data_IF_181684282054
#
_entry.id   IF_181684282054
#
_cell.length_a   1.000
_cell.length_b   1.000
_cell.length_c   1.000
_cell.angle_alpha   90.00
_cell.angle_beta   90.00
_cell.angle_gamma   90.00
#
_symmetry.space_group_name_H-M   'P 1'
#
loop_
_entity.id
_entity.type
_entity.pdbx_description
1 polymer ?
#
# COMPACT_ATOMS: atom_id res chain seq x y z
N UNK A 1 -3.34 35.83 10.46
CA UNK A 1 -2.15 35.50 10.88
C UNK A 1 -2.02 33.89 11.59
N UNK A 2 -2.77 32.92 11.08
CA UNK A 2 -3.28 31.38 11.62
C UNK A 2 -1.78 30.35 11.45
N UNK A 3 -1.15 31.01 10.27
CA UNK A 3 -0.24 30.23 9.00
C UNK A 3 1.13 29.88 10.29
N UNK A 4 1.19 30.55 11.24
CA UNK A 4 2.18 30.60 12.28
C UNK A 4 2.55 29.07 12.92
N UNK A 5 3.44 28.28 12.23
CA UNK A 5 3.56 26.77 13.03
C UNK A 5 3.13 25.95 12.01
N UNK A 6 2.59 26.02 10.62
CA UNK A 6 2.44 25.17 9.83
C UNK A 6 3.65 25.11 9.53
N UNK A 7 4.48 23.68 8.62
CA UNK A 7 5.51 23.30 8.30
C UNK A 7 5.97 23.89 6.96
N UNK A 8 7.00 24.81 6.43
CA UNK A 8 6.83 24.75 4.83
C UNK A 8 6.46 24.04 3.80
N UNK A 9 6.33 22.57 3.55
CA UNK A 9 6.03 21.54 3.34
C UNK A 9 4.50 21.14 3.47
N UNK A 10 3.86 22.06 3.96
CA UNK A 10 2.46 21.03 4.71
C UNK A 10 1.65 22.79 4.14
N UNK A 11 0.77 22.07 3.44
CA UNK A 11 -0.66 22.85 2.86
C UNK A 11 -1.34 23.43 4.12
N UNK A 12 -1.59 24.35 4.29
CA UNK A 12 -2.43 24.83 5.25
C UNK A 12 -3.88 24.44 6.05
N UNK A 13 -4.69 24.71 4.85
CA UNK A 13 -6.00 23.82 5.06
C UNK A 13 -5.93 22.17 5.52
N UNK A 14 -5.04 21.49 5.15
CA UNK A 14 -4.68 19.93 5.55
C UNK A 14 -3.84 19.86 6.96
N UNK A 15 -3.38 21.07 7.34
CA UNK A 15 -2.52 20.84 8.81
C UNK A 15 -3.48 20.58 10.33
N UNK A 16 -3.23 20.15 11.00
CA UNK A 16 -4.08 20.30 12.44
C UNK A 16 -4.45 21.29 12.90
N UNK A 17 -3.98 22.39 12.37
CA UNK A 17 -4.21 23.89 13.30
C UNK A 17 -5.18 24.14 12.19
N UNK A 18 -5.37 24.09 10.70
CA UNK A 18 -6.61 24.39 10.33
C UNK A 18 -7.71 23.47 10.64
N UNK A 19 -7.72 22.21 10.71
CA UNK A 19 -8.82 21.71 11.50
C UNK A 19 -9.84 21.83 13.04
N UNK A 20 -8.71 22.48 14.08
CA UNK A 20 -8.85 22.99 15.10
C UNK A 20 -9.49 24.14 14.70
N UNK A 21 -9.23 24.99 13.56
CA UNK A 21 -10.02 26.55 13.43
C UNK A 21 -11.37 25.98 13.00
N UNK A 22 -11.32 25.22 11.89
CA UNK A 22 -12.58 24.66 11.08
C UNK A 22 -13.50 24.28 12.20
N UNK A 23 -13.20 23.38 13.20
CA UNK A 23 -14.05 22.62 14.02
C UNK A 23 -14.47 23.18 14.80
N UNK A 24 -14.61 24.71 15.17
CA UNK A 24 -15.10 26.22 15.62
C UNK A 24 -16.02 26.96 14.68
N UNK A 25 -16.05 26.57 13.64
CA UNK A 25 -16.41 27.35 12.57
C UNK A 25 -18.20 27.13 12.70
N UNK A 26 -18.31 28.31 12.33
CA UNK A 26 -20.14 28.12 11.67
C UNK A 26 -20.12 28.92 10.00
N UNK A 27 -21.35 28.52 9.73
CA UNK A 27 -21.75 28.98 8.13
C UNK A 27 -20.73 28.46 7.28
N UNK A 28 -20.77 29.64 6.62
CA UNK A 28 -19.62 29.26 5.25
C UNK A 28 -18.02 28.63 5.52
N UNK A 29 -17.55 29.09 7.02
CA UNK A 29 -16.28 27.99 7.35
C UNK A 29 -16.10 26.79 7.49
N UNK A 30 -17.57 26.59 8.12
CA UNK A 30 -18.11 24.73 8.22
C UNK A 30 -18.17 24.34 7.01
N UNK A 31 -18.81 24.40 5.65
CA UNK A 31 -18.41 24.44 4.23
C UNK A 31 -16.89 23.98 4.62
N UNK A 32 -16.30 25.16 4.27
CA UNK A 32 -14.67 24.69 3.60
C UNK A 32 -13.96 23.84 5.11
N UNK A 33 -14.44 23.58 5.71
CA UNK A 33 -13.73 22.58 7.55
C UNK A 33 -14.64 21.19 6.13
N UNK A 34 -15.69 21.07 6.10
CA UNK A 34 -16.34 19.74 5.56
C UNK A 34 -15.69 19.49 4.16
N UNK A 35 -15.15 20.68 3.19
CA UNK A 35 -14.54 20.22 1.87
C UNK A 35 -13.12 19.64 2.39
N UNK A 36 -12.82 20.43 3.32
CA UNK A 36 -11.11 20.10 3.76
C UNK A 36 -10.91 18.67 4.08
N UNK A 37 -12.25 18.26 5.09
CA UNK A 37 -11.94 16.54 5.34
C UNK A 37 -12.32 15.83 4.41
N UNK A 38 -13.27 16.40 3.23
CA UNK A 38 -13.75 15.37 2.44
C UNK A 38 -12.21 15.17 1.35
N UNK A 39 -11.83 16.03 0.81
CA UNK A 39 -10.07 16.10 -0.01
C UNK A 39 -9.19 15.21 0.92
N UNK A 40 -9.37 15.39 2.31
CA UNK A 40 -8.42 14.82 3.00
C UNK A 40 -8.41 13.44 2.87
N UNK A 41 -9.36 12.87 2.94
CA UNK A 41 -10.00 11.59 3.23
C UNK A 41 -10.09 11.05 2.12
N UNK A 42 -10.21 11.74 1.45
CA UNK A 42 -10.15 10.93 -0.67
C UNK A 42 -8.88 10.85 -0.78
N UNK A 43 -7.94 12.07 -0.29
CA UNK A 43 -6.23 11.82 -0.45
C UNK A 43 -5.63 10.86 0.30
N UNK A 44 -6.12 10.61 1.56
CA UNK A 44 -5.46 9.21 2.27
C UNK A 44 -6.18 7.60 1.90
N UNK A 45 -7.21 8.04 1.08
CA UNK A 45 -7.97 6.37 1.46
C UNK A 45 -8.03 5.73 -0.25
N UNK A 46 -8.62 6.95 -0.82
CA UNK A 46 -9.39 6.95 -2.42
C UNK A 46 -8.32 7.24 -3.36
N UNK A 47 -7.19 7.71 -2.96
CA UNK A 47 -5.80 7.99 -3.94
C UNK A 47 -4.59 7.44 -3.75
N UNK A 48 -4.18 6.50 -4.69
CA UNK A 48 -3.08 5.98 -4.79
C UNK A 48 -2.43 6.67 -5.67
N UNK A 49 -0.95 7.15 -5.50
CA UNK A 49 0.04 7.46 -6.35
C UNK A 49 1.48 6.34 -6.50
N UNK A 50 1.60 5.76 -7.58
CA UNK A 50 2.66 4.61 -7.41
C UNK A 50 3.69 5.00 -8.26
N UNK A 51 4.92 5.44 -7.87
CA UNK A 51 5.54 6.05 -7.99
C UNK A 51 7.42 4.92 -8.48
N UNK A 52 8.21 4.84 -9.06
CA UNK A 52 8.89 4.16 -9.52
C UNK A 52 9.59 3.58 -8.99
N UNK A 53 10.43 3.97 -7.32
CA UNK A 53 10.77 4.08 -6.75
C UNK A 53 9.97 2.61 -5.73
N UNK A 54 8.63 2.86 -6.08
CA UNK A 54 7.71 1.72 -5.21
C UNK A 54 8.04 0.26 -5.89
N UNK A 55 7.91 0.53 -7.35
CA UNK A 55 8.47 -0.90 -7.81
C UNK A 55 9.08 -1.70 -7.29
N UNK A 56 8.73 -3.24 -6.63
CA UNK A 56 9.76 -4.04 -5.40
C UNK A 56 8.97 -4.11 -4.13
N UNK A 57 7.87 -3.46 -3.96
CA UNK A 57 6.94 -3.33 -2.77
C UNK A 57 5.80 -3.72 -2.92
N UNK A 58 5.20 -4.49 -2.39
CA UNK A 58 3.64 -5.00 -1.87
C UNK A 58 3.56 -4.06 -1.13
N UNK A 59 2.32 -2.76 -1.54
CA UNK A 59 1.53 -2.37 -0.44
C UNK A 59 0.51 -2.64 -0.13
N UNK A 60 0.20 -2.65 1.27
CA UNK A 60 -0.93 -3.01 2.14
C UNK A 60 -1.59 -2.08 2.66
N UNK A 61 -3.37 -1.77 2.36
CA UNK A 61 -3.73 -0.69 2.81
C UNK A 61 -4.00 -0.90 4.35
N UNK A 62 -3.77 0.17 5.65
CA UNK A 62 -3.76 0.02 6.73
C UNK A 62 -5.65 0.21 7.04
N UNK A 63 -6.38 0.74 6.33
CA UNK A 63 -7.88 0.93 6.42
C UNK A 63 -8.22 0.02 7.58
N UNK A 64 -8.45 -1.10 7.03
CA UNK A 64 -9.07 -2.34 7.92
C UNK A 64 -8.33 -3.16 8.72
N UNK A 65 -6.81 -2.51 9.02
CA UNK A 65 -6.13 -3.15 10.12
C UNK A 65 -6.68 -2.72 11.26
N UNK A 66 -6.10 -3.57 12.61
CA UNK A 66 -6.19 -3.09 14.05
C UNK A 66 -5.43 -1.82 14.53
N UNK A 67 -5.70 -0.61 14.96
CA UNK A 67 -5.19 0.05 15.28
C UNK A 67 -4.14 -0.28 16.13
N UNK A 68 -3.34 0.66 16.38
CA UNK A 68 -2.14 0.12 17.58
C UNK A 68 -1.30 0.04 17.66
N UNK A 69 -1.09 -0.99 16.26
CA UNK A 69 0.29 -1.75 16.41
C UNK A 69 1.69 -1.16 16.27
N UNK A 70 2.27 -1.87 16.84
CA UNK A 70 4.31 -1.19 16.95
C UNK A 70 4.23 -2.42 15.78
N UNK A 71 4.40 -1.34 14.24
CA UNK A 71 5.24 -2.04 13.39
C UNK A 71 7.22 -2.47 13.55
N UNK A 72 7.49 -3.21 13.05
CA UNK A 72 9.11 -3.44 12.72
C UNK A 72 9.51 -2.19 11.99
N UNK A 73 10.93 -1.55 12.31
CA UNK A 73 11.31 -0.61 11.79
C UNK A 73 11.61 -0.80 10.52
N UNK A 74 11.78 -1.99 10.07
CA UNK A 74 12.18 -2.55 8.91
C UNK A 74 11.22 -2.43 7.96
N UNK A 75 10.34 -2.73 8.17
CA UNK A 75 9.03 -2.41 6.84
C UNK A 75 8.40 -0.98 6.96
N UNK A 76 8.77 -0.47 5.65
CA UNK A 76 8.57 0.82 5.48
C UNK A 76 6.95 1.36 5.19
N UNK A 77 6.45 2.45 5.85
CA UNK A 77 5.14 2.96 5.86
C UNK A 77 5.13 4.06 5.08
N UNK A 78 4.33 4.75 4.85
CA UNK A 78 3.78 5.94 3.96
C UNK A 78 2.15 6.28 4.02
N UNK A 79 2.39 7.15 4.78
CA UNK A 79 0.37 7.51 4.71
C UNK A 79 0.06 6.37 6.27
N UNK A 80 -0.87 5.55 5.23
CA UNK A 80 -2.24 4.64 5.83
C UNK A 80 -1.73 3.50 5.17
N UNK A 81 -0.44 3.50 4.55
CA UNK A 81 -0.02 1.95 4.23
C UNK A 81 1.47 1.37 4.54
N UNK A 82 1.58 0.09 4.31
CA UNK A 82 2.84 -0.45 4.95
C UNK A 82 3.58 -0.93 3.22
N UNK A 83 4.54 -1.28 3.10
CA UNK A 83 5.24 -1.75 1.65
C UNK A 83 6.24 -2.86 2.19
N UNK A 84 5.95 -4.39 1.93
CA UNK A 84 6.22 -5.56 2.02
C UNK A 84 7.52 -5.81 0.93
N UNK A 85 8.24 -5.44 0.93
CA UNK A 85 9.59 -5.82 0.14
C UNK A 85 9.63 -7.07 -0.67
N UNK A 86 10.05 -7.58 -2.03
CA UNK A 86 9.79 -8.63 -2.78
C UNK A 86 11.15 -8.91 -2.67
N UNK A 87 12.53 -8.59 -2.39
CA UNK A 87 13.65 -8.89 -2.23
C UNK A 87 14.06 -8.84 -1.07
N UNK A 88 13.62 -9.29 0.15
CA UNK A 88 14.50 -9.56 1.42
C UNK A 88 13.45 -9.96 2.38
N UNK A 89 13.18 -10.37 3.66
CA UNK A 89 12.47 -10.78 4.55
C UNK A 89 11.68 -10.38 5.00
N UNK A 90 10.47 -9.80 5.30
CA UNK A 90 9.32 -9.46 6.06
C UNK A 90 9.25 -9.97 7.44
N UNK A 91 8.91 -8.67 8.22
CA UNK A 91 8.95 -9.53 9.36
C UNK A 91 7.36 -8.47 10.03
N UNK A 92 6.44 -9.66 10.39
CA UNK A 92 5.12 -8.79 10.64
C UNK A 92 4.63 -9.05 12.05
N UNK A 93 3.58 -8.08 12.48
CA UNK A 93 3.11 -8.57 13.61
C UNK A 93 2.14 -9.69 13.54
N UNK A 94 2.17 -10.52 14.38
CA UNK A 94 1.53 -12.02 14.11
C UNK A 94 -0.46 -11.25 13.79
N UNK A 95 -1.01 -10.43 14.61
CA UNK A 95 -1.96 -9.78 13.91
C UNK A 95 -2.59 -9.24 12.97
N UNK A 96 -1.38 -8.77 11.97
CA UNK A 96 -1.30 -8.44 10.27
C UNK A 96 -1.14 -9.20 9.82
N UNK A 97 -0.15 -10.47 10.31
CA UNK A 97 -0.22 -11.61 9.16
C UNK A 97 -1.50 -12.44 8.37
N UNK A 98 -2.72 -12.38 8.56
CA UNK A 98 -3.31 -12.92 7.99
C UNK A 98 -4.01 -11.76 6.67
N UNK A 99 -3.87 -10.88 7.05
CA UNK A 99 -4.30 -8.95 5.82
C UNK A 99 -3.24 -9.40 5.27
N UNK A 100 -1.87 -9.79 5.34
CA UNK A 100 -1.00 -10.45 4.18
C UNK A 100 -1.24 -11.21 3.41
N UNK A 101 -1.54 -12.78 4.25
CA UNK A 101 -2.48 -13.80 3.01
C UNK A 101 -3.39 -13.73 2.64
N UNK A 102 -4.06 -12.72 2.77
CA UNK A 102 -5.71 -12.38 1.93
C UNK A 102 -5.13 -11.81 0.31
N UNK A 103 -4.32 -10.70 1.26
CA UNK A 103 -3.77 -9.67 -0.22
C UNK A 103 -3.27 -10.67 -0.85
N UNK A 104 -2.30 -11.52 -0.51
CA UNK A 104 -1.85 -12.40 -1.41
C UNK A 104 -2.52 -13.16 -1.99
N UNK A 105 -4.02 -13.62 -2.01
CA UNK A 105 -4.83 -14.55 -2.39
C UNK A 105 -5.51 -13.72 -3.68
N UNK A 106 -5.68 -12.12 -3.44
CA UNK A 106 -6.42 -11.59 -3.87
C UNK A 106 -5.58 -11.36 -4.97
N UNK A 107 -4.26 -10.49 -4.82
CA UNK A 107 -3.16 -10.50 -6.21
C UNK A 107 -2.96 -11.66 -7.07
N UNK A 108 -3.16 -13.10 -6.59
CA UNK A 108 -3.31 -14.15 -7.48
C UNK A 108 -4.47 -14.62 -8.57
N UNK A 109 -5.29 -13.75 -8.19
CA UNK A 109 -6.57 -13.68 -8.87
C UNK A 109 -6.64 -12.96 -10.17
N UNK A 110 -5.86 -11.80 -9.55
CA UNK A 110 -5.41 -10.84 -10.64
C UNK A 110 -4.09 -11.39 -11.69
N UNK A 111 -3.40 -11.87 -11.12
CA UNK A 111 -2.39 -12.63 -11.71
C UNK A 111 -2.49 -13.60 -12.23
N UNK A 112 -3.20 -14.48 -12.48
CA UNK A 112 -3.56 -15.37 -12.82
C UNK A 112 -4.31 -15.27 -14.53
N UNK A 113 -5.17 -14.18 -14.62
CA UNK A 113 -5.86 -13.73 -15.07
C UNK A 113 -4.66 -13.15 -16.52
N UNK A 114 -3.29 -11.99 -16.01
CA UNK A 114 -2.90 -11.64 -16.75
C UNK A 114 -1.63 -12.75 -17.23
N UNK A 115 -1.26 -13.89 -16.59
CA UNK A 115 -0.05 -14.17 -16.40
C UNK A 115 -0.37 -15.54 -15.84
N UNK A 116 -1.08 -16.45 -16.23
CA UNK A 116 -1.36 -17.76 -16.05
C UNK A 116 -0.28 -19.24 -15.32
N UNK A 117 0.66 -18.46 -16.07
CA UNK A 117 1.88 -19.77 -15.39
C UNK A 117 2.92 -18.84 -13.90
N UNK A 118 2.09 -17.84 -13.56
CA UNK A 118 2.98 -17.21 -12.14
C UNK A 118 1.66 -17.26 -10.72
N UNK A 119 2.04 -17.39 -9.75
CA UNK A 119 1.88 -17.89 -8.88
C UNK A 119 2.34 -17.21 -7.46
N UNK A 120 2.26 -16.33 -6.87
CA UNK A 120 2.44 -16.03 -5.42
C UNK A 120 2.77 -16.25 -4.21
N UNK A 121 3.57 -16.60 -3.81
CA UNK A 121 3.21 -17.52 -2.46
C UNK A 121 4.25 -16.87 -0.91
N UNK A 122 3.50 -16.82 0.02
CA UNK A 122 4.85 -16.80 0.94
C UNK A 122 5.27 -18.17 1.22
N UNK A 123 6.43 -17.49 1.85
CA UNK A 123 7.22 -18.71 1.66
C UNK A 123 8.51 -18.40 3.34
N UNK A 124 8.75 -20.19 3.77
CA UNK A 124 9.18 -19.42 5.07
C UNK A 124 9.12 -18.97 6.03
N UNK A 125 7.17 -18.89 6.37
CA UNK A 125 6.70 -18.25 7.37
C UNK A 125 6.56 -18.82 8.65
N UNK A 126 7.64 -18.41 9.36
CA UNK A 126 7.78 -18.96 10.92
C UNK A 126 7.39 -17.73 11.93
N UNK A 127 7.28 -18.12 13.50
CA UNK A 127 6.69 -17.10 13.96
C UNK A 127 8.15 -16.82 14.63
N UNK A 128 8.56 -15.26 15.26
CA UNK A 128 9.37 -14.79 15.25
C UNK A 128 8.63 -13.45 16.32
N UNK A 129 9.71 -13.61 17.95
CA UNK A 129 9.48 -12.03 18.82
C UNK A 129 10.25 -10.98 18.51
N UNK A 130 9.07 -10.17 18.36
CA UNK A 130 9.71 -8.66 17.77
C UNK A 130 9.79 -7.97 19.39
N UNK A 131 10.13 -6.97 18.97
CA UNK A 131 10.92 -5.63 20.03
C UNK A 131 9.74 -6.27 21.36
N UNK A 132 10.25 -5.95 22.50
CA UNK A 132 8.90 -6.02 23.62
C UNK A 132 8.36 -7.15 23.63
N UNK A 133 9.00 -8.17 23.23
CA UNK A 133 8.11 -9.50 23.52
C UNK A 133 6.73 -9.70 22.43
N UNK A 134 6.72 -8.84 21.65
CA UNK A 134 5.85 -9.26 21.11
C UNK A 134 5.41 -10.16 19.51
N UNK A 135 4.46 -11.10 19.49
CA UNK A 135 4.43 -11.87 18.76
C UNK A 135 4.24 -11.12 17.20
N UNK A 136 5.36 -11.43 16.48
CA UNK A 136 5.19 -11.63 14.89
C UNK A 136 5.90 -12.79 13.81
N UNK A 137 5.68 -12.43 12.79
CA UNK A 137 5.44 -13.54 11.60
C UNK A 137 7.01 -13.39 10.63
N UNK A 138 7.64 -14.17 10.32
CA UNK A 138 8.98 -13.62 9.46
C UNK A 138 8.31 -14.32 8.09
N UNK A 139 8.51 -13.94 6.95
CA UNK A 139 8.56 -14.82 6.00
C UNK A 139 9.04 -13.80 4.58
N UNK A 140 9.18 -14.49 3.45
CA UNK A 140 9.82 -14.09 1.86
C UNK A 140 8.25 -14.41 1.49
N UNK A 141 8.53 -13.20 0.38
CA UNK A 141 7.21 -13.47 -0.57
C UNK A 141 7.90 -13.88 -2.28
N UNK A 142 7.79 -14.88 -2.56
CA UNK A 142 8.07 -15.60 -3.94
C UNK A 142 7.15 -15.94 -5.03
N UNK A 143 7.47 -16.10 -6.17
CA UNK A 143 6.63 -16.53 -7.04
C UNK A 143 6.76 -17.85 -7.47
N UNK A 144 6.06 -18.69 -8.30
CA UNK A 144 5.83 -19.95 -8.23
C UNK A 144 5.31 -19.92 -9.82
N UNK A 145 6.49 -20.70 -10.66
CA UNK A 145 6.15 -21.44 -12.01
C UNK A 145 5.71 -22.68 -11.89
N UNK A 146 4.99 -23.31 -12.47
CA UNK A 146 5.03 -24.70 -12.01
C UNK A 146 5.29 -25.09 -10.38
N UNK A 147 6.60 -25.89 -10.72
CA UNK A 147 7.33 -26.43 -9.46
C UNK A 147 8.24 -25.51 -9.13
N UNK A 148 8.76 -24.60 -9.41
CA UNK A 148 10.08 -23.93 -9.58
C UNK A 148 9.35 -23.04 -8.17
N UNK A 149 10.30 -22.39 -7.51
CA UNK A 149 10.39 -21.39 -6.32
C UNK A 149 11.01 -20.27 -7.12
N UNK A 150 10.89 -19.43 -7.14
CA UNK A 150 11.71 -18.39 -7.42
C UNK A 150 11.81 -17.12 -6.91
N UNK A 151 12.45 -16.74 -5.64
CA UNK A 151 12.22 -15.17 -5.16
C UNK A 151 12.13 -13.95 -6.34
N UNK A 152 11.19 -13.21 -5.82
CA UNK A 152 10.77 -12.16 -6.52
C UNK A 152 11.77 -11.02 -6.65
N UNK A 153 12.91 -11.09 -6.31
CA UNK A 153 14.24 -10.45 -6.64
C UNK A 153 14.92 -10.86 -7.78
N UNK A 154 14.31 -12.13 -8.49
CA UNK A 154 14.98 -11.97 -10.14
C UNK A 154 13.81 -12.46 -10.82
N UNK A 155 13.16 -12.18 -10.69
CA UNK A 155 11.94 -11.77 -11.46
C UNK A 155 11.98 -10.84 -12.58
N UNK A 156 11.43 -10.55 -13.68
CA UNK A 156 11.90 -9.32 -14.24
C UNK A 156 11.18 -7.97 -13.51
N UNK A 157 11.51 -6.77 -14.38
CA UNK A 157 11.38 -5.53 -13.68
C UNK A 157 9.75 -5.56 -14.13
N UNK A 158 9.27 -5.50 -15.17
CA UNK A 158 7.45 -5.63 -15.58
C UNK A 158 6.88 -6.77 -14.53
N UNK A 159 7.05 -8.03 -14.20
CA UNK A 159 6.97 -8.44 -13.03
C UNK A 159 6.11 -8.25 -11.63
N UNK A 160 7.60 -7.62 -11.49
CA UNK A 160 7.72 -6.62 -10.20
C UNK A 160 6.78 -5.39 -10.05
N UNK A 161 7.13 -4.73 -10.98
CA UNK A 161 5.98 -3.71 -11.59
C UNK A 161 4.44 -4.09 -11.32
N UNK A 162 3.93 -4.74 -12.37
CA UNK A 162 2.56 -5.67 -12.31
C UNK A 162 2.42 -6.11 -10.84
N UNK A 163 3.06 -6.64 -10.11
CA UNK A 163 2.65 -7.25 -9.06
C UNK A 163 2.25 -5.84 -7.63
N UNK A 164 3.29 -4.99 -7.94
CA UNK A 164 3.44 -4.14 -7.22
C UNK A 164 2.14 -3.15 -6.98
N UNK A 165 1.44 -3.57 -8.27
CA UNK A 165 0.04 -2.32 -8.76
C UNK A 165 -1.25 -3.05 -8.47
N UNK A 166 -0.72 -4.65 -8.26
CA UNK A 166 -2.29 -5.40 -8.65
C UNK A 166 -3.06 -5.04 -7.37
N UNK A 167 -2.23 -4.80 -5.59
CA UNK A 167 -3.41 -4.79 -4.79
C UNK A 167 -3.93 -3.46 -5.44
N UNK A 168 -3.21 -2.27 -5.70
CA UNK A 168 -4.15 -1.12 -6.13
C UNK A 168 -5.07 -1.20 -7.14
N UNK A 169 -5.11 -2.49 -8.36
CA UNK A 169 -5.62 -2.58 -9.08
C UNK A 169 -7.40 -3.29 -9.07
N UNK A 170 -7.23 -4.25 -7.74
CA UNK A 170 -8.23 -4.82 -7.10
C UNK A 170 -8.69 -4.02 -6.23
N UNK A 171 -8.14 -2.94 -5.68
CA UNK A 171 -8.92 -1.60 -4.77
C UNK A 171 -9.81 -0.86 -5.84
N UNK A 172 -9.14 -0.66 -6.96
CA UNK A 172 -9.29 0.42 -8.12
C UNK A 172 -11.02 -0.76 -8.69
N UNK A 173 -11.29 -2.23 -8.64
CA UNK A 173 -12.18 -2.22 -8.98
C UNK A 173 -13.42 -2.84 -8.02
N UNK A 174 -13.00 -2.78 -7.02
CA UNK A 174 -13.79 -2.87 -5.29
C UNK A 174 -14.41 -1.42 -5.18
N UNK A 175 -14.05 -0.43 -5.46
CA UNK A 175 -14.06 1.17 -4.67
C UNK A 175 -14.67 2.17 -6.15
N UNK A 176 -15.49 2.23 -6.13
CA UNK A 176 -16.20 3.55 -6.89
C UNK A 176 -15.26 4.87 -6.97
N UNK A 177 -14.90 5.28 -6.05
CA UNK A 177 -14.30 6.01 -5.54
C UNK A 177 -12.87 5.94 -5.94
N UNK A 178 -12.43 4.85 -6.11
CA UNK A 178 -10.57 4.87 -5.93
C UNK A 178 -9.84 5.25 -6.67
N UNK A 179 -9.10 6.39 -7.30
CA UNK A 179 -8.20 6.68 -8.14
C UNK A 179 -6.71 5.88 -8.04
N UNK A 180 -6.35 5.30 -8.95
CA UNK A 180 -5.10 5.03 -9.05
C UNK A 180 -3.98 5.79 -10.08
N UNK A 181 -3.04 6.36 -9.69
CA UNK A 181 -2.44 6.90 -10.51
C UNK A 181 -0.79 6.47 -10.70
N UNK A 182 0.07 5.42 -12.09
CA UNK A 182 0.75 4.92 -12.01
C UNK A 182 1.57 5.73 -13.06
N UNK A 183 3.25 6.06 -12.38
CA UNK A 183 4.05 6.94 -12.80
C UNK A 183 4.97 5.63 -13.78
N UNK A 184 5.28 6.01 -15.24
CA UNK A 184 6.26 5.07 -15.91
C UNK A 184 5.64 3.73 -15.90
N UNK A 185 4.50 3.27 -16.36
CA UNK A 185 3.91 1.94 -16.37
C UNK A 185 4.03 1.23 -17.52
N UNK A 186 4.22 2.18 -18.45
CA UNK A 186 4.52 1.40 -19.69
C UNK A 186 6.55 0.95 -19.89
N UNK A 187 6.68 1.66 -18.41
CA UNK A 187 7.94 1.31 -18.11
C UNK A 187 8.28 -0.25 -18.01
N UNK A 188 8.52 -1.04 -18.52
CA UNK A 188 9.21 -2.72 -18.46
C UNK A 188 7.53 -3.82 -18.02
N UNK A 189 6.55 -3.21 -18.48
CA UNK A 189 5.53 -3.68 -19.13
C UNK A 189 5.18 -4.18 -20.43
N UNK A 190 4.67 -4.81 -20.79
CA UNK A 190 4.58 -5.41 -22.29
C UNK A 190 3.58 -4.42 -22.71
N UNK A 191 3.45 -3.79 -23.49
CA UNK A 191 2.18 -3.04 -24.66
C UNK A 191 0.83 -3.93 -24.51
N UNK A 192 1.22 -4.85 -24.67
CA UNK A 192 0.28 -6.50 -24.99
C UNK A 192 -0.81 -6.30 -23.67
N UNK A 193 0.00 -6.39 -22.57
CA UNK A 193 -0.65 -6.03 -21.01
C UNK A 193 -1.86 -4.86 -20.49
N UNK A 194 -0.96 -3.94 -21.45
CA UNK A 194 -2.20 -2.52 -21.44
C UNK A 194 -3.07 -2.26 -21.81
N UNK A 195 -3.28 -3.09 -23.02
CA UNK A 195 -4.10 -3.01 -23.78
C UNK A 195 -3.99 -1.89 -24.46
N UNK A 196 -4.08 -2.49 -26.22
CA UNK A 196 -4.59 -1.42 -27.19
C UNK A 196 -5.82 -0.20 -27.13
#
# INVERSE_FOLDING_TARGET
NEEKGVPEVSSFLFSRKAQEVFEKAEGEAALLSLLSQCFQKYGIYDLAVVENAQYGYLSLNLENMPVNIDWPDTIPKKGESIFLRFTDINVVPKEVFPYVANTIKQINIVIKSLIPEINIEIYNAFDKLLKEGKDGVQFEIIAMRGENRIPLLYESAGIKTLISICSNLVACYNRESYCLVVDELDSGIYEYLLGE
#
